data_IF_269995867265
#
_entry.id   IF_269995867265
#
_cell.length_a   1.000
_cell.length_b   1.000
_cell.length_c   1.000
_cell.angle_alpha   90.00
_cell.angle_beta   90.00
_cell.angle_gamma   90.00
#
_symmetry.space_group_name_H-M   'P 1'
#
loop_
_entity.id
_entity.type
_entity.pdbx_description
1 polymer ?
#
# COMPACT_ATOMS: atom_id res chain seq x y z
N UNK A 1 4.70 1.11 0.98
CA UNK A 1 3.39 2.12 0.85
C UNK A 1 3.12 3.69 0.26
N UNK A 2 3.40 3.84 1.25
CA UNK A 2 3.51 5.46 0.73
C UNK A 2 4.06 6.46 -0.14
N UNK A 3 6.10 5.39 -0.07
CA UNK A 3 6.96 5.80 -0.91
C UNK A 3 6.33 5.67 -2.43
N UNK A 4 5.70 4.69 -2.78
CA UNK A 4 5.36 3.85 -3.66
C UNK A 4 4.38 5.04 -4.56
N UNK A 5 3.33 5.35 -3.83
CA UNK A 5 2.22 6.06 -4.27
C UNK A 5 2.93 7.94 -4.60
N UNK A 6 3.64 8.15 -3.36
CA UNK A 6 4.68 9.52 -3.68
C UNK A 6 5.81 9.36 -5.12
N UNK A 7 6.00 8.01 -5.84
CA UNK A 7 6.78 7.66 -7.02
C UNK A 7 5.71 8.55 -8.10
N UNK A 8 4.87 7.51 -8.07
CA UNK A 8 3.25 7.93 -8.94
C UNK A 8 2.58 9.20 -8.66
N UNK A 9 3.39 9.76 -8.04
CA UNK A 9 2.50 11.88 -7.79
C UNK A 9 1.73 11.29 -7.42
N UNK A 10 0.92 10.92 -6.23
CA UNK A 10 -0.24 10.52 -5.82
C UNK A 10 0.42 10.63 -4.11
N UNK A 11 0.15 12.06 -3.63
CA UNK A 11 0.52 12.46 -1.99
C UNK A 11 -1.01 11.78 -1.44
N UNK A 12 -0.49 10.75 -0.02
CA UNK A 12 -1.63 10.55 0.83
C UNK A 12 -2.13 11.50 1.89
N UNK A 13 -3.37 12.03 1.33
CA UNK A 13 -3.88 12.73 2.41
C UNK A 13 -4.12 12.50 3.87
N UNK A 14 -4.86 11.73 3.92
CA UNK A 14 -5.79 10.27 5.02
C UNK A 14 -5.68 8.53 4.33
N UNK A 15 -5.01 8.28 5.68
CA UNK A 15 -4.82 6.86 5.55
C UNK A 15 -5.23 6.14 6.76
N UNK A 16 -6.84 5.36 6.24
CA UNK A 16 -6.84 4.53 7.60
C UNK A 16 -6.75 3.55 7.19
N UNK A 17 -6.04 2.71 8.15
CA UNK A 17 -6.45 1.01 8.05
C UNK A 17 -7.14 0.33 9.10
N UNK A 18 -7.93 -0.16 9.07
CA UNK A 18 -8.32 -1.46 9.97
C UNK A 18 -8.05 -2.60 9.81
N UNK A 19 -7.80 -3.24 10.57
CA UNK A 19 -7.78 -4.93 10.60
C UNK A 19 -8.51 -5.19 11.65
N UNK A 20 -9.19 -6.65 10.65
CA UNK A 20 -10.02 -7.41 10.90
C UNK A 20 -9.73 -8.59 10.46
N UNK A 21 -9.20 -9.78 11.57
CA UNK A 21 -8.33 -10.93 11.55
C UNK A 21 -7.70 -11.01 11.01
N UNK A 22 -7.72 -12.01 9.58
CA UNK A 22 -6.42 -12.04 8.85
C UNK A 22 -6.64 -11.39 8.05
N UNK A 23 -7.60 -10.07 7.14
CA UNK A 23 -7.62 -9.06 6.45
C UNK A 23 -7.16 -7.86 7.49
N UNK A 24 -6.86 -6.75 6.22
CA UNK A 24 -7.07 -5.45 6.38
C UNK A 24 -7.55 -4.66 5.28
N UNK A 25 -8.26 -3.75 6.10
CA UNK A 25 -9.15 -2.71 5.21
C UNK A 25 -8.19 -1.50 5.02
N UNK A 26 -7.90 -1.07 4.16
CA UNK A 26 -7.27 0.25 3.84
C UNK A 26 -8.41 1.52 2.99
N UNK A 27 -8.41 2.36 3.27
CA UNK A 27 -9.38 3.65 3.16
C UNK A 27 -7.88 4.72 2.75
N UNK A 28 -8.27 4.97 1.70
CA UNK A 28 -6.73 6.60 1.28
C UNK A 28 -7.49 7.47 0.65
N UNK A 29 -7.21 8.58 1.40
CA UNK A 29 -8.37 9.76 0.77
C UNK A 29 -6.36 10.66 -0.12
N UNK A 30 -6.45 10.41 -1.80
CA UNK A 30 -5.17 10.82 -2.34
C UNK A 30 -4.65 12.22 -3.12
N UNK A 31 -4.39 13.06 -2.96
CA UNK A 31 -3.92 14.24 -4.05
C UNK A 31 -3.28 13.99 -5.45
N UNK A 32 -3.87 13.82 -6.37
CA UNK A 32 -3.32 13.84 -7.67
C UNK A 32 -2.48 15.31 -7.89
N UNK A 33 -0.77 14.98 -7.92
CA UNK A 33 -0.01 16.32 -7.68
C UNK A 33 0.44 16.41 -9.54
N UNK A 34 0.62 17.37 -9.45
CA UNK A 34 0.97 18.09 -10.53
C UNK A 34 1.82 16.77 -11.69
N UNK A 35 2.16 16.89 -13.06
CA UNK A 35 2.43 15.67 -14.09
C UNK A 35 2.64 14.05 -13.34
N UNK A 36 0.99 13.94 -12.69
CA UNK A 36 0.91 12.52 -12.28
C UNK A 36 -0.05 12.06 -13.99
N UNK A 37 0.89 10.80 -14.36
CA UNK A 37 0.16 10.27 -15.64
C UNK A 37 -0.83 9.40 -15.70
N UNK A 38 -1.57 9.52 -14.79
CA UNK A 38 -2.81 8.54 -14.63
C UNK A 38 -3.51 9.59 -14.84
N UNK A 39 -5.05 9.05 -15.80
CA UNK A 39 -5.67 9.77 -16.22
C UNK A 39 -6.82 10.00 -16.01
N UNK A 40 -7.55 8.68 -14.98
CA UNK A 40 -8.63 8.29 -14.58
C UNK A 40 -8.66 7.64 -13.08
N UNK A 41 -9.98 7.71 -12.36
CA UNK A 41 -10.19 7.24 -10.97
C UNK A 41 -9.56 5.58 -11.32
N UNK A 42 -9.95 5.15 -12.61
CA UNK A 42 -9.51 3.62 -11.90
C UNK A 42 -8.73 3.62 -12.62
N UNK A 43 -7.38 3.97 -13.16
CA UNK A 43 -6.23 4.09 -12.99
C UNK A 43 -5.30 4.24 -11.78
N UNK A 44 -6.00 5.15 -10.93
CA UNK A 44 -5.35 5.19 -9.68
C UNK A 44 -5.29 4.35 -8.97
N UNK A 45 -7.05 4.18 -9.20
CA UNK A 45 -7.77 2.46 -8.26
C UNK A 45 -6.26 1.81 -8.49
N UNK A 46 -6.38 1.11 -10.09
CA UNK A 46 -5.24 -0.11 -10.51
C UNK A 46 -3.60 0.40 -9.66
N UNK A 47 -3.25 1.55 -9.95
CA UNK A 47 -1.98 1.77 -9.19
C UNK A 47 -2.01 1.87 -8.06
N UNK A 48 -2.91 2.24 -7.11
CA UNK A 48 -2.83 1.92 -5.65
C UNK A 48 -3.03 0.28 -5.45
N UNK A 49 -3.62 -0.17 -6.02
CA UNK A 49 -3.86 -1.07 -5.52
C UNK A 49 -2.69 -2.52 -5.94
N UNK A 50 -2.15 -2.31 -7.15
CA UNK A 50 -0.44 -2.80 -7.34
C UNK A 50 0.64 -2.64 -6.36
N UNK A 51 0.41 -1.56 -6.08
CA UNK A 51 1.59 -0.97 -4.71
C UNK A 51 1.03 -1.29 -3.44
N UNK A 52 -0.37 -1.52 -2.94
CA UNK A 52 -0.77 -2.52 -2.00
C UNK A 52 -0.53 -4.30 -2.11
N UNK A 53 -0.56 -4.49 -3.38
CA UNK A 53 -0.44 -6.05 -3.70
C UNK A 53 1.01 -6.53 -3.99
N UNK A 54 2.08 -5.17 -3.95
CA UNK A 54 3.34 -5.90 -3.75
C UNK A 54 3.78 -6.14 -2.19
N UNK A 55 3.31 -5.00 -1.80
CA UNK A 55 4.05 -4.65 0.12
C UNK A 55 3.55 -5.68 0.49
N UNK A 56 1.82 -6.06 0.18
CA UNK A 56 1.43 -7.71 0.97
C UNK A 56 2.61 -9.07 0.40
N UNK A 57 2.73 -9.06 -0.94
CA UNK A 57 3.93 -9.99 -1.57
C UNK A 57 5.07 -10.20 -0.80
N UNK A 58 5.33 -8.87 -0.69
CA UNK A 58 6.58 -8.65 0.26
C UNK A 58 6.90 -9.46 1.83
N UNK A 59 5.50 -8.32 2.38
CA UNK A 59 5.15 -9.33 3.88
C UNK A 59 5.04 -10.68 3.79
N UNK A 60 4.42 -11.54 2.68
CA UNK A 60 4.52 -13.15 2.87
C UNK A 60 5.85 -13.67 2.63
N UNK A 61 6.68 -13.15 1.69
CA UNK A 61 8.30 -13.26 1.58
C UNK A 61 9.55 -14.00 2.43
N UNK A 62 8.79 -12.52 3.34
CA UNK A 62 10.09 -12.74 4.74
C UNK A 62 9.56 -13.81 5.29
N UNK A 63 10.64 -14.87 5.43
CA UNK A 63 10.63 -15.77 6.51
C UNK A 63 10.68 -15.04 7.97
N UNK A 64 9.79 -15.93 8.37
CA UNK A 64 9.57 -15.40 10.04
C UNK A 64 10.61 -15.73 11.15
N UNK A 65 11.72 -15.90 10.53
CA UNK A 65 13.05 -16.68 10.86
C UNK A 65 13.72 -15.63 12.14
N UNK A 66 13.05 -15.17 13.10
CA UNK A 66 13.63 -14.95 14.06
C UNK A 66 11.93 -15.02 15.39
N UNK A 67 11.94 -15.57 16.13
CA UNK A 67 11.36 -16.42 17.36
C UNK A 67 11.56 -17.80 17.81
N UNK A 68 13.17 -18.29 18.25
CA UNK A 68 13.09 -19.44 18.47
C UNK A 68 13.67 -19.12 19.77
N UNK A 69 12.91 -19.47 21.08
CA UNK A 69 13.44 -19.45 22.60
C UNK A 69 14.36 -20.18 22.80
N UNK A 70 15.98 -19.49 22.49
CA UNK A 70 17.08 -20.75 22.87
C UNK A 70 16.49 -21.04 24.31
N UNK A 71 16.99 -23.05 24.58
CA UNK A 71 16.50 -23.51 25.45
C UNK A 71 16.99 -22.91 26.73
#
# INVERSE_FOLDING_TARGET
>A
MVAGLQALRLTVLHLNVTALDSLALYSLSLKVEEGCGLTTADDIAAAVHHVLCFIHAEAEAAPQQLLAPAQ
#
